data_IF_452268541017
#
_entry.id   IF_452268541017
#
_cell.length_a   1.000
_cell.length_b   1.000
_cell.length_c   1.000
_cell.angle_alpha   90.00
_cell.angle_beta   90.00
_cell.angle_gamma   90.00
#
_symmetry.space_group_name_H-M   'P 1'
#
loop_
_entity.id
_entity.type
_entity.pdbx_description
1 polymer ?
#
# COMPACT_ATOMS: atom_id res chain seq x y z
N UNK A 1 -43.65 -55.41 10.04
CA UNK A 1 -43.13 -54.94 11.51
C UNK A 1 -41.85 -54.48 10.59
N UNK A 2 -41.75 -52.86 11.24
CA UNK A 2 -41.13 -52.35 11.94
C UNK A 2 -39.60 -52.69 11.81
N UNK A 3 -38.05 -52.29 11.90
CA UNK A 3 -38.02 -50.90 12.66
C UNK A 3 -36.97 -50.18 11.52
N UNK A 4 -37.66 -48.86 12.08
CA UNK A 4 -36.98 -47.54 11.35
C UNK A 4 -35.64 -47.78 12.00
N UNK A 5 -34.59 -46.72 11.34
CA UNK A 5 -33.20 -46.86 11.78
C UNK A 5 -33.08 -45.05 12.45
N UNK A 6 -32.61 -45.25 13.86
CA UNK A 6 -32.37 -43.66 14.30
C UNK A 6 -32.03 -42.46 13.22
N UNK A 7 -32.49 -41.40 12.81
CA UNK A 7 -31.95 -40.48 12.89
C UNK A 7 -30.26 -40.13 13.99
N UNK A 8 -29.25 -40.42 13.33
CA UNK A 8 -28.02 -39.80 13.57
C UNK A 8 -28.00 -38.03 13.51
N UNK A 9 -28.41 -37.35 14.28
CA UNK A 9 -28.16 -35.84 14.37
C UNK A 9 -26.30 -35.72 13.78
N UNK A 10 -26.33 -35.20 12.42
CA UNK A 10 -24.84 -34.29 12.32
C UNK A 10 -24.41 -33.49 13.25
N UNK A 11 -23.34 -33.53 13.75
CA UNK A 11 -22.98 -32.61 14.67
C UNK A 11 -21.61 -32.16 13.85
N UNK A 12 -21.13 -31.30 12.54
CA UNK A 12 -19.99 -31.07 12.42
C UNK A 12 -19.57 -29.92 13.00
N UNK A 13 -18.46 -30.02 13.74
CA UNK A 13 -17.21 -29.35 14.59
C UNK A 13 -16.67 -28.74 13.72
N UNK A 14 -17.20 -27.61 13.08
CA UNK A 14 -16.88 -26.87 12.43
C UNK A 14 -15.81 -26.10 13.88
N UNK A 15 -14.21 -26.54 13.53
CA UNK A 15 -13.32 -26.08 14.26
C UNK A 15 -13.02 -24.59 14.09
N UNK A 16 -13.53 -23.98 14.41
CA UNK A 16 -13.44 -22.30 14.08
C UNK A 16 -11.88 -22.24 14.55
N UNK A 17 -10.62 -22.44 13.76
CA UNK A 17 -9.18 -22.32 13.84
C UNK A 17 -9.72 -20.26 13.89
N UNK A 18 -9.49 -20.23 14.85
CA UNK A 18 -9.15 -18.63 15.38
C UNK A 18 -8.43 -18.36 13.97
N UNK A 19 -8.38 -17.30 12.81
CA UNK A 19 -7.94 -16.95 12.04
C UNK A 19 -7.53 -15.60 12.80
N UNK A 20 -6.68 -15.93 13.48
CA UNK A 20 -5.50 -14.98 14.25
C UNK A 20 -5.70 -13.38 12.77
N UNK A 21 -6.69 -12.37 12.94
CA UNK A 21 -6.47 -11.61 12.69
C UNK A 21 -5.47 -10.75 12.31
N UNK A 22 -4.45 -10.78 11.97
CA UNK A 22 -3.02 -9.83 12.14
C UNK A 22 -3.64 -8.37 11.58
N UNK A 23 -3.91 -7.87 12.77
CA UNK A 23 -3.76 -6.31 12.57
C UNK A 23 -2.28 -6.16 12.14
N UNK A 24 -1.62 -5.33 11.08
CA UNK A 24 -0.32 -5.56 10.64
C UNK A 24 0.42 -5.13 11.81
N UNK A 25 1.25 -5.50 11.83
CA UNK A 25 2.53 -5.09 13.53
C UNK A 25 2.73 -3.69 12.99
N UNK A 26 3.33 -2.67 14.32
CA UNK A 26 3.95 -2.02 13.97
C UNK A 26 5.35 -2.19 13.37
N UNK A 27 5.97 -3.23 13.33
CA UNK A 27 7.13 -3.47 12.41
C UNK A 27 6.79 -3.52 11.04
N UNK A 28 5.60 -4.36 10.59
CA UNK A 28 4.91 -4.34 8.93
C UNK A 28 4.73 -2.64 8.41
N UNK A 29 4.29 -2.02 9.29
CA UNK A 29 4.18 -0.75 9.39
C UNK A 29 5.29 0.17 8.85
N UNK A 30 6.28 0.11 9.41
CA UNK A 30 7.30 0.34 9.38
C UNK A 30 8.47 0.18 8.25
N UNK A 31 8.16 -1.53 7.83
CA UNK A 31 8.54 -1.55 6.58
C UNK A 31 8.17 -1.24 5.17
N UNK A 32 6.66 -0.93 5.25
CA UNK A 32 6.46 -0.67 4.24
C UNK A 32 6.51 1.15 4.20
N UNK A 33 6.67 1.59 5.19
CA UNK A 33 7.21 3.22 5.07
C UNK A 33 8.53 3.28 4.87
N UNK A 34 9.26 2.33 4.71
CA UNK A 34 10.90 2.04 4.38
C UNK A 34 10.44 2.00 2.76
N UNK A 35 9.79 1.06 2.39
CA UNK A 35 10.19 0.44 0.87
C UNK A 35 9.14 1.35 -0.11
N UNK A 36 8.13 1.60 0.85
CA UNK A 36 7.76 3.20 -0.48
C UNK A 36 8.40 4.34 -0.11
N UNK A 37 9.01 5.04 0.59
CA UNK A 37 10.23 5.99 0.25
C UNK A 37 11.26 5.87 -0.42
N UNK A 38 11.92 4.56 -0.27
CA UNK A 38 13.03 4.23 -1.28
C UNK A 38 12.52 4.20 -2.95
N UNK A 39 11.39 3.21 -2.73
CA UNK A 39 11.12 3.08 -4.12
C UNK A 39 10.49 4.62 -5.04
N UNK A 40 9.79 5.44 -4.01
CA UNK A 40 9.58 5.99 -4.87
C UNK A 40 10.50 7.68 -4.75
N UNK A 41 11.11 7.76 -4.02
CA UNK A 41 12.50 7.78 -4.02
C UNK A 41 13.59 7.99 -5.10
N UNK A 42 13.60 7.05 -5.28
CA UNK A 42 14.54 6.05 -6.61
C UNK A 42 13.94 7.09 -7.93
N UNK A 43 12.67 6.22 -8.11
CA UNK A 43 11.83 6.81 -9.70
C UNK A 43 11.81 8.46 -9.41
N UNK A 44 11.95 9.61 -8.43
CA UNK A 44 11.91 10.57 -8.36
C UNK A 44 13.41 11.48 -8.65
N UNK A 45 14.25 10.60 -8.47
CA UNK A 45 15.56 11.04 -8.78
C UNK A 45 16.32 10.49 -10.25
N UNK A 46 15.87 9.10 -10.63
CA UNK A 46 15.61 8.93 -12.51
C UNK A 46 15.19 10.30 -12.97
N UNK A 47 14.16 10.56 -12.33
CA UNK A 47 13.66 11.79 -13.39
C UNK A 47 14.14 13.35 -13.01
N UNK A 48 14.67 13.21 -11.73
CA UNK A 48 15.29 14.82 -11.40
C UNK A 48 16.63 14.40 -10.71
N UNK A 49 17.21 14.16 -11.42
CA UNK A 49 18.82 13.75 -10.53
C UNK A 49 19.57 15.06 -9.82
N UNK A 50 19.27 16.39 -10.11
CA UNK A 50 19.54 17.35 -9.80
C UNK A 50 18.81 18.19 -8.63
N UNK A 51 17.04 17.61 -8.30
CA UNK A 51 16.40 18.26 -7.52
C UNK A 51 16.31 17.72 -5.89
N UNK A 52 16.11 18.85 -5.12
CA UNK A 52 15.83 18.19 -3.78
C UNK A 52 14.53 17.49 -3.70
N UNK A 53 14.55 16.23 -3.44
CA UNK A 53 13.19 15.15 -3.62
C UNK A 53 12.72 15.27 -2.21
N UNK A 54 11.74 15.84 -1.69
CA UNK A 54 10.52 15.26 -0.57
C UNK A 54 9.46 14.67 -0.67
N UNK A 55 9.16 13.99 0.07
CA UNK A 55 8.35 12.58 0.38
C UNK A 55 7.65 13.20 1.45
N UNK A 56 5.62 13.14 1.26
CA UNK A 56 4.89 13.08 1.75
C UNK A 56 3.93 11.99 1.90
N UNK A 57 4.34 10.86 2.93
CA UNK A 57 3.48 9.79 2.65
C UNK A 57 1.95 9.57 3.19
N UNK A 58 1.64 8.70 2.83
CA UNK A 58 0.21 7.86 2.88
C UNK A 58 0.35 6.63 2.71
N UNK A 59 0.80 6.10 3.56
CA UNK A 59 0.71 4.90 3.76
C UNK A 59 -0.47 3.69 3.95
N UNK A 60 -1.44 4.42 4.33
CA UNK A 60 -2.62 4.20 4.50
C UNK A 60 -3.63 3.82 3.06
N UNK A 61 -2.95 4.65 2.42
CA UNK A 61 -3.56 4.87 1.03
C UNK A 61 -5.09 3.90 0.90
N UNK A 62 -4.76 3.04 -0.40
CA UNK A 62 -6.20 1.68 -0.53
C UNK A 62 -5.47 0.35 0.07
N UNK A 63 -6.53 -0.55 0.39
CA UNK A 63 -6.07 -1.45 0.68
C UNK A 63 -4.60 -1.96 0.01
N UNK A 64 -4.75 -1.79 -1.33
CA UNK A 64 -3.65 -2.72 -2.39
C UNK A 64 -2.62 -1.84 -2.46
N UNK A 65 -3.11 -0.52 -2.61
CA UNK A 65 -1.65 0.74 -2.75
C UNK A 65 -1.56 1.37 -0.80
N UNK A 66 -0.27 1.89 -1.27
CA UNK A 66 0.45 2.91 -0.61
C UNK A 66 0.47 4.21 -1.60
N UNK A 67 0.49 5.43 -1.01
CA UNK A 67 1.01 6.74 -1.99
C UNK A 67 1.67 7.64 -1.79
N UNK A 68 2.69 7.99 -2.20
CA UNK A 68 3.54 9.49 -1.41
C UNK A 68 3.10 10.68 -2.26
N UNK A 69 2.86 12.16 -1.90
CA UNK A 69 3.21 13.07 -2.47
C UNK A 69 4.61 13.52 -2.71
N UNK A 70 5.19 13.30 -3.74
CA UNK A 70 6.42 13.56 -4.58
C UNK A 70 6.61 15.03 -4.64
N UNK A 71 7.59 16.08 -3.87
CA UNK A 71 8.01 17.18 -4.58
C UNK A 71 9.40 17.12 -5.25
N UNK A 72 9.30 17.30 -6.09
CA UNK A 72 10.80 18.21 -6.66
C UNK A 72 11.27 19.15 -7.27
N UNK A 73 12.09 19.89 -6.18
CA UNK A 73 12.67 21.07 -6.25
C UNK A 73 13.24 21.05 -7.46
N UNK A 74 12.90 22.04 -8.59
CA UNK A 74 13.74 22.31 -10.13
C UNK A 74 14.15 23.69 -9.98
N UNK A 75 15.07 23.80 -10.91
CA UNK A 75 15.48 25.66 -11.08
C UNK A 75 14.43 26.01 -11.72
N UNK A 76 13.53 25.67 -12.34
CA UNK A 76 12.35 26.36 -12.96
C UNK A 76 11.00 26.00 -12.02
N UNK A 77 11.01 26.02 -10.90
CA UNK A 77 10.11 25.55 -10.02
C UNK A 77 9.42 24.44 -9.21
N UNK A 78 8.96 24.16 -7.80
CA UNK A 78 8.60 23.03 -7.55
C UNK A 78 7.56 22.21 -8.48
N UNK A 79 7.82 20.92 -8.68
CA UNK A 79 6.76 19.92 -9.71
C UNK A 79 6.07 19.12 -8.91
N UNK A 80 5.01 18.88 -8.41
CA UNK A 80 4.41 17.77 -7.89
C UNK A 80 4.15 16.88 -8.68
N UNK A 81 3.94 15.47 -7.92
CA UNK A 81 4.05 14.07 -8.61
C UNK A 81 3.05 13.70 -7.76
N UNK A 82 2.28 12.30 -8.23
CA UNK A 82 2.03 11.03 -6.95
C UNK A 82 2.72 10.25 -7.28
N UNK A 83 3.74 9.17 -6.05
CA UNK A 83 3.62 8.15 -6.41
C UNK A 83 2.59 7.08 -5.86
N UNK A 84 2.44 5.65 -6.59
CA UNK A 84 1.76 4.60 -6.43
C UNK A 84 2.73 3.33 -6.13
N UNK A 85 2.67 2.90 -5.26
CA UNK A 85 3.37 2.02 -4.40
C UNK A 85 1.76 0.74 -4.35
N UNK A 86 2.37 -0.51 -5.25
CA UNK A 86 1.59 -1.76 -4.64
C UNK A 86 2.52 -2.65 -3.61
N UNK A 87 1.23 -3.09 -2.91
CA UNK A 87 1.57 -3.65 -1.52
C UNK A 87 2.04 -4.71 -1.89
N UNK A 88 1.29 -5.51 -2.94
CA UNK A 88 1.39 -6.81 -3.14
C UNK A 88 2.83 -7.37 -4.29
N UNK A 89 3.02 -6.48 -4.86
CA UNK A 89 3.80 -6.36 -5.63
C UNK A 89 5.65 -5.75 -5.32
N UNK A 90 5.32 -4.89 -4.41
CA UNK A 90 6.25 -4.21 -3.76
C UNK A 90 6.80 -3.25 -5.42
N UNK A 91 6.21 -2.93 -6.14
CA UNK A 91 6.58 -2.33 -7.47
C UNK A 91 5.69 -0.43 -7.19
N UNK A 92 6.83 0.57 -7.48
CA UNK A 92 5.73 1.49 -7.43
C UNK A 92 6.11 2.40 -9.31
N UNK A 93 5.11 3.33 -8.99
CA UNK A 93 5.15 4.08 -10.77
C UNK A 93 4.85 5.29 -9.50
N UNK A 94 5.35 6.66 -10.53
CA UNK A 94 5.51 7.63 -10.24
C UNK A 94 4.37 8.21 -11.57
N UNK A 95 3.37 9.61 -11.29
CA UNK A 95 2.77 9.71 -12.17
C UNK A 95 3.36 11.20 -12.88
N UNK A 96 3.12 11.62 -13.64
CA UNK A 96 3.91 13.18 -14.65
C UNK A 96 3.78 14.19 -13.59
N UNK A 97 4.22 15.36 -13.46
CA UNK A 97 3.80 16.61 -12.72
C UNK A 97 2.56 16.88 -13.11
N UNK A 98 1.78 17.48 -11.95
CA UNK A 98 0.50 17.82 -11.82
C UNK A 98 0.90 19.37 -12.52
N UNK A 99 0.06 20.20 -13.70
CA UNK A 99 0.08 20.96 -13.81
C UNK A 99 -0.24 22.16 -12.13
N UNK A 100 0.21 23.36 -12.61
CA UNK A 100 0.49 24.01 -10.98
C UNK A 100 -0.97 24.52 -11.01
N UNK A 101 -1.64 24.38 -10.08
CA UNK A 101 -3.01 25.20 -9.68
C UNK A 101 -3.44 26.72 -10.31
N UNK A 102 -4.42 26.05 -11.20
CA UNK A 102 -5.34 27.21 -12.26
C UNK A 102 -6.05 28.06 -10.65
N UNK A 103 -5.68 28.68 -10.30
CA UNK A 103 -6.78 29.77 -9.79
C UNK A 103 -7.68 30.29 -10.15
#
# INVERSE_FOLDING_TARGET
MKHGYPATLLLCLSLGTPMAAHASSEAAWDLLRQDLTAACKRLAQEIAPDAEISLRLNEFGSESYAVALVTMEKSAGPELSVCVYDKQSGQAQLTTAFPEAEE
#
